data_IF_257230973301
#
_entry.id   IF_257230973301
#
_cell.length_a   1.000
_cell.length_b   1.000
_cell.length_c   1.000
_cell.angle_alpha   90.00
_cell.angle_beta   90.00
_cell.angle_gamma   90.00
#
_symmetry.space_group_name_H-M   'P 1'
#
loop_
_entity.id
_entity.type
_entity.pdbx_description
1 polymer ?
#
# COMPACT_ATOMS: atom_id res chain seq x y z
N UNK A 1 -34.04 -38.94 19.13
CA UNK A 1 -34.48 -37.71 18.32
C UNK A 1 -33.34 -38.13 17.32
N UNK A 2 -33.77 -37.45 16.15
CA UNK A 2 -32.70 -38.22 14.51
C UNK A 2 -32.30 -36.88 14.34
N UNK A 3 -31.09 -37.38 14.44
CA UNK A 3 -29.67 -35.71 14.82
C UNK A 3 -29.44 -35.54 13.11
N UNK A 4 -29.58 -36.68 12.10
CA UNK A 4 -29.52 -36.48 10.48
C UNK A 4 -30.59 -35.79 9.72
N UNK A 5 -31.64 -35.26 10.52
CA UNK A 5 -32.74 -34.86 9.68
C UNK A 5 -32.44 -33.64 8.41
N UNK A 6 -32.69 -33.66 7.77
CA UNK A 6 -32.48 -32.62 6.59
C UNK A 6 -32.78 -31.22 7.35
N UNK A 7 -33.87 -30.93 8.55
CA UNK A 7 -34.40 -30.13 9.02
C UNK A 7 -33.14 -29.36 10.41
N UNK A 8 -32.74 -30.38 10.62
CA UNK A 8 -31.23 -30.19 11.59
C UNK A 8 -30.00 -29.78 10.93
N UNK A 9 -29.62 -30.15 10.07
CA UNK A 9 -28.46 -29.83 8.73
C UNK A 9 -29.05 -28.32 8.72
N UNK A 10 -30.14 -28.31 7.89
CA UNK A 10 -30.01 -26.82 7.76
C UNK A 10 -30.03 -25.45 9.03
N UNK A 11 -30.71 -25.97 9.81
CA UNK A 11 -30.70 -25.21 11.54
C UNK A 11 -29.05 -25.13 12.05
N UNK A 12 -28.06 -25.65 11.78
CA UNK A 12 -27.02 -26.39 12.11
C UNK A 12 -25.88 -24.98 11.11
N UNK A 13 -26.45 -25.67 9.99
CA UNK A 13 -25.58 -24.67 9.08
C UNK A 13 -25.24 -23.46 9.56
N UNK A 14 -27.40 -22.94 9.50
CA UNK A 14 -27.34 -21.51 9.50
C UNK A 14 -26.37 -20.56 10.94
N UNK A 15 -26.64 -21.66 12.30
CA UNK A 15 -26.00 -21.08 13.06
C UNK A 15 -24.50 -21.01 12.96
N UNK A 16 -24.35 -22.09 12.30
CA UNK A 16 -22.46 -21.77 11.83
C UNK A 16 -22.03 -20.83 11.09
N UNK A 17 -22.93 -20.88 10.30
CA UNK A 17 -22.97 -19.32 9.01
C UNK A 17 -22.99 -17.77 9.89
N UNK A 18 -24.04 -18.06 10.88
CA UNK A 18 -23.96 -16.75 11.57
C UNK A 18 -22.84 -16.15 12.65
N UNK A 19 -22.48 -17.58 13.21
CA UNK A 19 -21.17 -17.45 13.82
C UNK A 19 -19.75 -17.07 12.93
N UNK A 20 -20.07 -17.48 12.25
CA UNK A 20 -18.72 -17.50 11.28
C UNK A 20 -18.79 -15.89 10.35
N UNK A 21 -19.61 -15.58 10.52
CA UNK A 21 -19.81 -14.32 9.30
C UNK A 21 -19.40 -13.19 10.78
N UNK A 22 -19.76 -13.62 12.01
CA UNK A 22 -19.55 -11.97 13.08
C UNK A 22 -18.30 -12.00 13.21
N UNK A 23 -17.83 -13.35 14.02
CA UNK A 23 -16.34 -13.73 14.07
C UNK A 23 -15.18 -12.81 12.85
N UNK A 24 -15.38 -13.56 11.62
CA UNK A 24 -14.74 -12.66 10.65
C UNK A 24 -14.66 -11.32 10.49
N UNK A 25 -16.37 -10.51 10.76
CA UNK A 25 -15.70 -9.40 10.29
C UNK A 25 -15.44 -8.69 11.42
N UNK A 26 -15.83 -9.36 12.64
CA UNK A 26 -15.77 -8.59 13.76
C UNK A 26 -13.75 -7.92 14.17
N UNK A 27 -12.84 -9.21 13.63
CA UNK A 27 -11.72 -9.43 13.41
C UNK A 27 -11.02 -8.52 12.26
N UNK A 28 -11.80 -8.24 11.36
CA UNK A 28 -11.78 -7.95 9.63
C UNK A 28 -11.45 -6.04 10.06
N UNK A 29 -12.39 -5.52 11.12
CA UNK A 29 -12.71 -4.04 11.74
C UNK A 29 -11.77 -4.06 12.46
N UNK A 30 -11.19 -4.73 13.71
CA UNK A 30 -10.93 -4.45 15.39
C UNK A 30 -9.55 -4.01 14.87
N UNK A 31 -8.31 -4.98 13.98
CA UNK A 31 -7.00 -4.58 13.52
C UNK A 31 -6.75 -4.01 12.20
N UNK A 32 -7.36 -3.65 11.69
CA UNK A 32 -7.39 -2.50 10.46
C UNK A 32 -7.05 -1.73 10.44
N UNK A 33 -7.42 -0.67 11.57
CA UNK A 33 -6.65 0.58 12.04
C UNK A 33 -5.51 0.33 12.57
N UNK A 34 -5.10 -0.25 13.86
CA UNK A 34 -3.71 -0.46 14.16
C UNK A 34 -3.03 -0.91 13.33
N UNK A 35 -3.17 -1.84 12.02
CA UNK A 35 -2.16 -2.09 10.81
C UNK A 35 -1.88 -1.18 9.90
N UNK A 36 -2.99 0.29 9.74
CA UNK A 36 -2.51 1.36 8.49
C UNK A 36 -1.55 2.04 9.56
N UNK A 37 -1.31 2.55 11.08
CA UNK A 37 -0.37 3.38 11.65
C UNK A 37 0.91 2.46 11.40
N UNK A 38 0.71 1.57 12.01
CA UNK A 38 2.26 0.43 11.93
C UNK A 38 2.71 0.22 10.33
N UNK A 39 1.67 0.42 9.15
CA UNK A 39 2.51 0.03 7.74
C UNK A 39 2.66 1.53 7.76
N UNK A 40 2.37 2.44 7.97
CA UNK A 40 3.16 3.79 7.66
C UNK A 40 4.46 3.85 8.03
N UNK A 41 4.33 3.77 9.78
CA UNK A 41 5.64 3.37 10.19
C UNK A 41 7.13 3.03 9.79
N UNK A 42 6.63 1.66 9.66
CA UNK A 42 7.31 0.57 8.07
C UNK A 42 7.90 0.79 7.41
N UNK A 43 6.68 1.34 6.38
CA UNK A 43 7.07 2.33 4.87
C UNK A 43 8.21 3.44 5.03
N UNK A 44 7.82 3.91 6.55
CA UNK A 44 9.12 5.18 6.51
C UNK A 44 10.34 4.76 6.76
N UNK A 45 10.35 3.50 8.06
CA UNK A 45 11.37 3.03 8.33
C UNK A 45 12.09 2.25 7.21
N UNK A 46 11.79 1.77 6.03
CA UNK A 46 12.08 0.76 5.04
C UNK A 46 12.64 1.91 4.21
N UNK A 47 12.04 3.41 3.78
CA UNK A 47 12.83 4.48 3.09
C UNK A 47 14.13 4.72 3.77
N UNK A 48 14.07 4.81 5.44
CA UNK A 48 15.00 5.28 5.40
C UNK A 48 16.49 4.79 5.72
N UNK A 49 15.56 2.99 5.82
CA UNK A 49 16.99 1.93 5.74
C UNK A 49 17.41 1.84 4.13
N UNK A 50 16.57 2.30 3.07
CA UNK A 50 17.29 2.16 1.81
C UNK A 50 18.02 3.44 1.68
N UNK A 51 17.86 4.62 2.00
CA UNK A 51 18.45 5.56 2.43
C UNK A 51 19.56 5.91 2.60
N UNK A 52 19.98 4.88 3.73
CA UNK A 52 21.13 4.66 4.19
C UNK A 52 21.36 5.21 5.92
N UNK A 53 19.53 6.05 5.94
CA UNK A 53 19.71 6.86 7.18
C UNK A 53 19.14 6.32 8.32
N UNK A 54 18.60 4.92 8.96
CA UNK A 54 18.60 4.41 9.77
C UNK A 54 19.60 3.44 10.50
N UNK A 55 19.90 3.44 11.52
CA UNK A 55 20.61 3.15 12.51
C UNK A 55 20.27 2.14 12.97
N UNK A 56 20.69 0.70 13.31
CA UNK A 56 20.60 -0.40 14.25
C UNK A 56 20.16 0.40 15.89
N UNK A 57 19.16 0.39 16.06
CA UNK A 57 19.08 0.82 17.71
C UNK A 57 18.19 2.36 17.67
N UNK A 58 17.68 2.67 16.42
CA UNK A 58 16.93 4.36 16.46
C UNK A 58 15.66 3.12 16.91
N UNK A 59 14.86 3.95 18.11
CA UNK A 59 13.71 3.93 18.12
C UNK A 59 12.94 4.41 17.21
N UNK A 60 11.56 3.58 17.06
CA UNK A 60 10.60 3.62 15.75
C UNK A 60 10.19 5.32 15.88
N UNK A 61 9.71 5.23 16.94
CA UNK A 61 9.34 6.68 17.09
C UNK A 61 10.45 8.14 16.55
N UNK A 62 11.34 8.05 16.47
CA UNK A 62 12.46 8.96 15.55
C UNK A 62 11.92 9.03 13.90
N UNK A 63 12.00 7.38 13.53
CA UNK A 63 11.44 7.43 12.68
C UNK A 63 10.59 8.36 11.54
N UNK A 64 9.42 9.08 11.68
CA UNK A 64 8.38 10.12 11.82
C UNK A 64 9.56 11.24 11.60
N UNK A 65 10.17 11.59 12.19
CA UNK A 65 11.10 12.81 12.40
C UNK A 65 12.19 12.94 11.41
N UNK A 66 12.68 11.87 11.86
CA UNK A 66 13.76 11.21 10.48
C UNK A 66 13.47 11.48 9.16
N UNK A 67 12.25 10.93 8.24
CA UNK A 67 11.26 11.30 7.22
C UNK A 67 11.21 12.23 7.10
N UNK A 68 10.41 13.50 8.01
CA UNK A 68 10.25 14.39 7.80
C UNK A 68 11.25 15.48 7.45
N UNK A 69 12.24 14.79 8.16
CA UNK A 69 14.02 15.85 7.64
C UNK A 69 14.79 15.93 6.47
N UNK A 70 14.34 14.82 6.24
CA UNK A 70 15.22 13.98 5.27
C UNK A 70 14.93 13.55 4.01
N UNK A 71 13.46 13.33 3.89
CA UNK A 71 12.93 12.72 2.57
C UNK A 71 12.08 13.44 2.13
N UNK A 72 11.98 13.99 1.01
CA UNK A 72 10.97 15.03 -0.09
C UNK A 72 10.23 13.99 -1.18
N UNK A 73 8.75 13.73 -0.77
CA UNK A 73 7.99 12.88 -1.74
C UNK A 73 7.77 13.88 -2.83
N UNK A 74 8.53 13.17 -4.21
CA UNK A 74 7.72 13.92 -5.36
C UNK A 74 6.84 13.03 -6.35
N UNK A 75 5.64 13.06 -6.53
CA UNK A 75 4.72 12.32 -7.39
C UNK A 75 5.50 12.59 -9.15
N UNK A 76 5.72 11.37 -9.85
CA UNK A 76 6.22 11.46 -10.80
C UNK A 76 4.94 10.58 -12.05
N UNK A 77 5.21 11.10 -13.45
CA UNK A 77 4.48 10.24 -14.32
C UNK A 77 5.13 9.01 -14.99
N UNK A 78 4.68 8.28 -14.41
CA UNK A 78 5.74 7.10 -15.10
C UNK A 78 5.80 7.20 -17.02
N UNK A 79 4.95 7.41 -17.84
CA UNK A 79 4.98 7.43 -19.04
C UNK A 79 5.96 8.42 -19.48
N UNK A 80 5.98 9.87 -18.83
CA UNK A 80 6.88 10.75 -19.27
C UNK A 80 8.43 10.87 -18.45
N UNK A 81 8.31 10.25 -17.82
CA UNK A 81 9.54 9.71 -16.39
C UNK A 81 9.97 11.40 -15.76
N UNK A 82 8.67 12.83 -16.15
CA UNK A 82 8.55 13.95 -15.56
C UNK A 82 7.89 13.81 -14.13
N UNK A 83 8.21 14.67 -13.45
CA UNK A 83 7.73 15.47 -11.91
C UNK A 83 5.99 15.73 -12.35
N UNK A 84 4.70 14.67 -12.31
CA UNK A 84 3.91 15.09 -12.31
C UNK A 84 3.30 16.66 -11.72
N UNK A 85 2.65 17.24 -12.01
CA UNK A 85 2.10 18.76 -11.70
C UNK A 85 1.23 18.25 -11.12
N UNK A 86 0.82 17.11 -10.03
CA UNK A 86 -0.38 16.94 -9.39
C UNK A 86 -0.06 17.03 -7.85
N UNK A 87 -0.69 17.87 -7.08
CA UNK A 87 -0.80 17.31 -6.06
C UNK A 87 -1.60 16.68 -4.98
N UNK A 88 -1.00 15.59 -5.24
CA UNK A 88 -1.51 14.37 -4.60
C UNK A 88 -1.65 13.91 -3.29
N UNK A 89 -2.67 13.95 -2.63
CA UNK A 89 -2.12 13.84 -1.00
C UNK A 89 -1.29 12.06 -0.69
N UNK A 90 -0.81 12.22 0.32
CA UNK A 90 0.48 10.87 0.53
C UNK A 90 -0.59 10.09 -0.09
N UNK A 91 -1.37 9.55 0.66
CA UNK A 91 -2.01 8.43 0.98
C UNK A 91 -3.24 8.32 -0.21
N UNK A 92 -2.85 8.90 -1.37
CA UNK A 92 -4.17 9.35 -2.25
C UNK A 92 -3.54 7.54 -3.17
N UNK A 93 -5.33 7.61 -3.43
CA UNK A 93 -4.97 5.05 -3.94
C UNK A 93 -4.94 5.18 -5.34
N UNK A 94 -4.53 6.39 -5.86
CA UNK A 94 -3.89 7.00 -7.58
C UNK A 94 -2.21 6.45 -7.55
N UNK A 95 -1.78 6.27 -6.43
CA UNK A 95 -0.42 6.38 -6.10
C UNK A 95 0.13 4.92 -5.91
N UNK A 96 -0.56 4.29 -4.87
CA UNK A 96 -1.21 2.89 -4.82
C UNK A 96 -1.34 1.76 -5.84
N UNK A 97 -0.35 1.26 -6.10
CA UNK A 97 -0.54 -0.07 -7.72
C UNK A 97 -1.31 -0.54 -8.03
N UNK A 98 -1.86 -1.40 -6.14
CA UNK A 98 -3.43 -2.07 -6.17
C UNK A 98 -4.76 -1.34 -6.34
N UNK A 99 -4.38 -0.23 -5.59
CA UNK A 99 -5.76 0.50 -5.74
C UNK A 99 -5.32 1.28 -6.90
N UNK A 100 -4.95 1.65 -7.97
CA UNK A 100 -5.29 2.29 -8.59
C UNK A 100 -5.58 1.79 -9.60
N UNK A 101 -5.93 0.67 -10.03
CA UNK A 101 -6.21 -0.61 -10.98
C UNK A 101 -7.96 -0.12 -11.03
N UNK A 102 -8.52 0.35 -9.72
CA UNK A 102 -9.77 0.25 -9.88
C UNK A 102 -10.17 1.15 -9.84
N UNK A 103 -9.35 2.36 -10.46
CA UNK A 103 -9.29 3.97 -10.65
C UNK A 103 -9.30 4.40 -12.23
N UNK A 104 -10.25 4.65 -13.21
CA UNK A 104 -9.99 4.87 -14.21
C UNK A 104 -9.01 6.09 -14.61
N UNK A 105 -8.14 5.48 -15.74
CA UNK A 105 -7.22 6.49 -16.14
C UNK A 105 -5.69 6.48 -15.16
N UNK A 106 -5.90 5.93 -14.23
CA UNK A 106 -4.82 5.65 -12.97
C UNK A 106 -3.99 4.88 -13.36
N UNK A 107 -3.95 3.63 -14.18
CA UNK A 107 -3.54 2.40 -14.61
C UNK A 107 -3.73 2.05 -15.82
N UNK A 108 -2.43 1.47 -16.59
CA UNK A 108 -2.37 0.67 -17.34
C UNK A 108 -2.28 -0.73 -17.55
N UNK A 109 -2.19 -1.08 -18.54
CA UNK A 109 -2.35 -3.16 -18.58
C UNK A 109 -1.01 -2.71 -19.23
N UNK A 110 0.34 -3.78 -18.37
CA UNK A 110 1.69 -4.10 -18.94
C UNK A 110 1.28 -4.91 -19.52
N UNK A 111 0.83 -5.71 -19.77
CA UNK A 111 0.57 -7.12 -20.85
C UNK A 111 -0.42 -6.93 -22.15
N UNK A 112 0.64 -6.73 -23.02
CA UNK A 112 0.29 -6.13 -24.47
C UNK A 112 -0.20 -5.77 -24.44
N UNK A 113 -0.03 -4.03 -23.89
CA UNK A 113 -0.12 -3.11 -24.58
C UNK A 113 0.86 -2.18 -25.39
N UNK A 114 0.48 -1.79 -26.36
CA UNK A 114 1.11 -1.14 -27.23
C UNK A 114 2.25 -0.38 -26.87
N UNK A 115 2.17 0.14 -25.34
CA UNK A 115 2.85 1.24 -25.19
C UNK A 115 4.09 0.45 -24.35
N UNK A 116 4.15 -0.62 -23.64
CA UNK A 116 4.62 -1.45 -22.81
C UNK A 116 5.03 -2.95 -23.34
N UNK A 117 6.44 -2.87 -23.04
CA UNK A 117 7.52 -4.63 -23.37
C UNK A 117 6.59 -5.48 -22.53
N UNK A 118 6.95 -6.60 -22.89
CA UNK A 118 6.92 -7.31 -22.11
C UNK A 118 6.87 -7.31 -20.29
N UNK A 119 5.72 -8.17 -19.85
CA UNK A 119 5.92 -8.56 -18.40
C UNK A 119 6.58 -9.04 -17.86
N UNK A 120 8.18 -8.46 -17.46
CA UNK A 120 8.87 -9.42 -16.92
C UNK A 120 8.83 -9.39 -15.83
N UNK A 121 7.93 -8.57 -14.83
CA UNK A 121 8.01 -8.12 -13.40
C UNK A 121 6.22 -9.21 -13.10
N UNK A 122 5.70 -9.51 -13.86
CA UNK A 122 3.95 -10.55 -13.58
C UNK A 122 3.32 -9.67 -12.64
N UNK A 123 3.25 -8.06 -13.25
CA UNK A 123 2.54 -7.04 -12.47
C UNK A 123 1.34 -7.17 -13.21
N UNK A 124 0.78 -7.65 -14.43
CA UNK A 124 -0.17 -6.87 -14.89
C UNK A 124 -0.53 -5.77 -15.33
N UNK A 125 -0.56 -5.29 -14.86
CA UNK A 125 -1.13 -3.70 -14.48
C UNK A 125 0.27 -3.11 -13.45
N UNK A 126 0.15 -1.24 -14.32
CA UNK A 126 0.57 -0.69 -13.41
C UNK A 126 0.08 1.17 -13.48
N UNK A 127 0.33 1.67 -12.19
CA UNK A 127 -0.01 2.86 -11.86
C UNK A 127 1.07 3.68 -13.09
N UNK A 128 -0.04 4.86 -13.57
CA UNK A 128 0.36 6.23 -14.23
C UNK A 128 1.15 7.25 -13.62
N UNK A 129 1.06 7.28 -12.20
CA UNK A 129 1.79 8.53 -11.43
C UNK A 129 2.49 7.67 -10.30
N UNK A 130 3.83 7.46 -9.91
CA UNK A 130 4.21 7.20 -8.85
C UNK A 130 4.80 8.12 -8.09
N UNK A 131 5.21 7.46 -6.78
CA UNK A 131 5.77 8.26 -5.77
C UNK A 131 6.72 8.08 -5.56
N UNK A 132 8.16 8.83 -5.97
CA UNK A 132 9.15 8.68 -5.74
C UNK A 132 9.94 9.36 -4.44
N UNK A 133 11.00 9.21 -3.37
CA UNK A 133 11.57 9.73 -2.45
C UNK A 133 12.64 9.86 -2.70
N UNK A 134 12.97 11.46 -2.57
CA UNK A 134 14.56 12.13 -2.65
C UNK A 134 15.01 12.29 -1.39
N UNK A 135 16.38 11.79 -1.05
CA UNK A 135 17.08 12.06 0.02
C UNK A 135 17.81 13.08 0.06
N UNK A 136 17.72 14.28 1.02
CA UNK A 136 17.82 15.22 1.32
C UNK A 136 19.04 15.31 2.31
N UNK A 137 20.06 15.99 2.03
CA UNK A 137 21.62 16.27 2.82
C UNK A 137 21.21 17.16 3.95
N UNK A 138 21.89 17.08 5.11
CA UNK A 138 22.08 18.39 6.16
C UNK A 138 21.95 19.33 5.54
N UNK A 139 22.20 20.06 4.65
CA UNK A 139 21.69 21.16 3.99
C UNK A 139 20.89 21.83 2.67
N UNK A 140 19.90 20.36 2.78
CA UNK A 140 18.74 20.40 2.58
C UNK A 140 19.19 20.24 0.82
N UNK A 141 20.00 20.13 0.15
CA UNK A 141 20.74 19.54 -0.86
C UNK A 141 19.94 18.18 -1.42
N UNK A 142 20.00 17.72 -2.47
CA UNK A 142 19.84 16.47 -3.13
C UNK A 142 20.84 15.86 -2.90
N UNK A 143 20.92 14.47 -2.15
CA UNK A 143 22.30 13.66 -2.05
C UNK A 143 21.73 12.78 -3.51
N UNK A 144 23.10 12.90 -4.22
CA UNK A 144 23.27 12.41 -5.77
C UNK A 144 24.33 11.92 -5.53
#
# INVERSE_FOLDING_TARGET
MQRDSIGNVFRVAVLLCLVCSVAVSSLAVGLRETQKEQKELFRQQNILTAAGLWEDGTERSQAAALFAKHIQSVVVDLETSRPAHLELAENDPRLDPEAARRIPGAAIRVDGSEKMGPDIASISYRETNSRVYQVLDADGKLQT
#
